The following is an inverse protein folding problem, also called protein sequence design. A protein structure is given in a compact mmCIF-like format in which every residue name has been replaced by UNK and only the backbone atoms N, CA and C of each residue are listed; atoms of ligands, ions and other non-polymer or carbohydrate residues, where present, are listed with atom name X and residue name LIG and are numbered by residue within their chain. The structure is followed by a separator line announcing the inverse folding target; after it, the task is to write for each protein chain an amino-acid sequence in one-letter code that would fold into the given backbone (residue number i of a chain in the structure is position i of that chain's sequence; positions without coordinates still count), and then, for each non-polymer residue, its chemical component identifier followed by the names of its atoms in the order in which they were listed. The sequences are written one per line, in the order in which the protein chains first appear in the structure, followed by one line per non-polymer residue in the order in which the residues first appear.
data_IF_844602103989
#
_entry.id   IF_844602103989
#
_cell.length_a   1.000
_cell.length_b   1.000
_cell.length_c   1.000
_cell.angle_alpha   90.00
_cell.angle_beta   90.00
_cell.angle_gamma   90.00
#
_symmetry.space_group_name_H-M   'P 1'
#
loop_
_entity.id
_entity.type
_entity.pdbx_description
1 polymer ?
#
# COMPACT_ATOMS: atom_id res chain seq x y z
N UNK A 1 -11.10 10.71 -4.77
CA UNK A 1 -11.83 12.30 -3.74
C UNK A 1 -11.67 12.25 -2.27
N UNK A 2 -10.83 11.63 -1.76
CA UNK A 2 -9.89 11.92 -0.19
C UNK A 2 -9.02 12.43 -0.35
N UNK A 3 -7.76 12.55 -1.63
CA UNK A 3 -6.54 12.87 -1.72
C UNK A 3 -6.24 14.52 -1.52
N UNK A 4 -7.40 15.14 -1.96
CA UNK A 4 -7.20 16.92 -1.96
C UNK A 4 -7.24 16.87 0.02
N UNK A 5 -7.40 16.16 0.67
CA UNK A 5 -7.64 17.42 2.01
C UNK A 5 -6.44 17.06 3.21
N UNK A 6 -5.61 16.49 2.48
CA UNK A 6 -4.32 15.79 3.45
C UNK A 6 -3.10 16.67 3.08
N UNK A 7 -3.22 17.86 1.88
CA UNK A 7 -2.06 18.63 1.70
C UNK A 7 -2.15 19.67 2.49
N UNK A 8 -3.14 20.35 2.93
CA UNK A 8 -3.14 21.71 3.53
C UNK A 8 -2.50 22.08 4.97
N UNK A 9 -2.14 20.81 5.53
CA UNK A 9 -1.66 21.12 6.62
C UNK A 9 0.01 20.82 7.08
N UNK A 10 0.66 21.04 5.41
CA UNK A 10 2.15 20.97 5.31
C UNK A 10 2.66 22.14 5.24
N UNK A 11 2.12 23.16 4.89
CA UNK A 11 2.49 24.19 3.85
C UNK A 11 2.55 26.08 5.08
N UNK A 12 2.34 25.56 6.46
CA UNK A 12 2.61 26.82 6.73
C UNK A 12 3.31 26.80 7.49
N UNK A 13 4.93 26.94 7.39
CA UNK A 13 6.23 27.54 7.78
C UNK A 13 7.06 28.42 6.72
N UNK A 14 6.29 29.35 5.57
CA UNK A 14 6.84 30.08 4.96
C UNK A 14 6.29 30.95 4.61
N UNK A 15 6.56 32.56 5.73
CA UNK A 15 6.56 33.60 5.39
C UNK A 15 7.91 34.42 5.43
N UNK A 16 7.69 35.02 4.47
CA UNK A 16 8.97 36.12 4.49
C UNK A 16 9.12 36.43 5.70
N UNK A 17 10.28 36.89 6.93
CA UNK A 17 10.96 37.48 7.60
C UNK A 17 11.43 38.80 6.78
N UNK A 18 10.08 40.05 6.76
CA UNK A 18 10.02 40.67 6.80
C UNK A 18 10.25 41.66 8.30
N UNK A 19 11.52 42.15 8.74
CA UNK A 19 11.95 42.61 9.70
C UNK A 19 10.50 43.68 10.08
N UNK A 20 9.61 43.38 10.80
CA UNK A 20 8.89 44.38 11.40
C UNK A 20 9.67 44.81 12.86
N UNK A 21 9.97 46.10 12.97
CA UNK A 21 10.20 46.96 13.65
C UNK A 21 9.27 46.87 14.84
N UNK A 22 9.33 46.69 16.48
CA UNK A 22 8.47 46.65 17.62
C UNK A 22 7.62 48.16 17.29
N UNK A 23 6.53 48.34 16.90
CA UNK A 23 5.53 49.66 17.57
C UNK A 23 5.92 49.92 18.72
N UNK A 24 6.69 51.57 19.16
CA UNK A 24 6.68 52.25 19.89
C UNK A 24 5.45 52.55 20.62
N UNK A 25 5.01 52.11 21.76
CA UNK A 25 4.10 52.68 22.43
C UNK A 25 2.66 53.67 21.90
N UNK A 26 1.75 53.11 21.43
CA UNK A 26 0.89 53.65 20.38
C UNK A 26 -0.34 53.14 21.04
N UNK A 27 -1.33 52.98 22.09
CA UNK A 27 -2.67 52.00 22.14
C UNK A 27 -2.75 51.02 21.96
N UNK A 28 -2.25 50.04 22.30
CA UNK A 28 -1.92 48.61 22.12
C UNK A 28 -3.51 47.64 22.02
N UNK A 29 -3.69 46.92 20.84
CA UNK A 29 -5.25 46.04 20.68
C UNK A 29 -5.35 45.87 22.63
N UNK A 30 -6.71 45.27 22.25
CA UNK A 30 -7.30 45.02 23.39
C UNK A 30 -6.66 43.57 23.90
N UNK A 31 -5.97 43.48 24.51
CA UNK A 31 -5.29 42.18 25.05
C UNK A 31 -6.78 41.76 25.98
N UNK A 32 -6.53 40.65 26.35
CA UNK A 32 -7.72 39.95 27.19
C UNK A 32 -6.56 40.94 28.71
N UNK A 33 -7.47 41.27 29.07
CA UNK A 33 -6.77 42.13 30.33
C UNK A 33 -5.69 41.34 31.15
N UNK A 34 -4.54 41.80 31.05
CA UNK A 34 -3.50 41.34 31.51
C UNK A 34 -3.52 41.55 32.76
N UNK A 35 -3.20 40.62 33.84
CA UNK A 35 -3.10 41.19 35.26
C UNK A 35 -1.99 42.41 35.60
N UNK A 36 -2.70 43.77 35.40
CA UNK A 36 -1.92 45.10 35.77
C UNK A 36 -0.36 44.41 36.18
N UNK A 37 0.92 44.97 35.73
CA UNK A 37 2.09 44.28 35.96
C UNK A 37 2.52 43.54 35.59
N UNK A 38 1.99 42.86 34.49
CA UNK A 38 2.96 41.38 33.48
C UNK A 38 3.70 42.06 32.14
N UNK A 39 4.94 42.19 32.34
CA UNK A 39 6.08 42.45 31.21
C UNK A 39 6.06 41.73 30.38
N UNK A 40 5.87 41.35 29.06
CA UNK A 40 6.00 40.25 27.96
C UNK A 40 7.26 41.01 27.18
N UNK A 41 7.46 39.54 26.39
CA UNK A 41 8.79 39.82 25.51
C UNK A 41 9.70 39.80 26.29
N UNK A 42 10.31 39.33 27.73
CA UNK A 42 11.79 39.62 28.01
C UNK A 42 12.69 39.06 27.66
N UNK A 43 13.83 39.45 28.23
CA UNK A 43 15.14 38.54 27.99
C UNK A 43 15.92 38.48 28.83
N UNK A 44 16.25 37.58 29.24
CA UNK A 44 17.41 37.31 30.16
C UNK A 44 18.72 37.92 30.19
N UNK A 45 19.95 37.66 31.24
CA UNK A 45 20.71 38.71 30.76
C UNK A 45 21.85 38.06 29.78
N UNK A 46 21.20 36.34 29.13
CA UNK A 46 22.36 35.84 28.22
C UNK A 46 21.54 35.90 26.67
N UNK A 47 19.78 37.12 26.60
CA UNK A 47 19.20 37.17 25.41
C UNK A 47 18.44 36.20 25.03
N UNK A 48 18.19 34.90 26.60
CA UNK A 48 17.20 33.98 25.94
C UNK A 48 15.76 34.91 26.54
N UNK A 49 14.89 33.95 25.87
CA UNK A 49 13.56 34.25 26.16
C UNK A 49 13.18 33.96 27.41
N UNK A 50 12.56 35.33 28.26
CA UNK A 50 12.22 34.62 29.67
C UNK A 50 10.31 35.47 30.12
N UNK A 51 10.07 34.29 31.00
CA UNK A 51 8.10 35.11 31.36
C UNK A 51 7.29 34.80 30.21
N UNK A 52 6.61 36.00 29.55
CA UNK A 52 5.11 35.37 29.19
C UNK A 52 5.78 36.27 27.65
N UNK A 53 5.34 35.19 26.61
CA UNK A 53 5.69 35.86 25.30
C UNK A 53 4.39 36.02 24.49
N UNK A 54 3.91 36.82 23.86
CA UNK A 54 2.97 36.83 23.16
C UNK A 54 3.48 37.31 21.52
N UNK A 55 3.00 37.30 20.32
CA UNK A 55 2.63 37.33 19.06
C UNK A 55 1.54 38.12 18.52
N UNK A 56 1.77 38.73 17.97
CA UNK A 56 0.22 39.27 16.87
C UNK A 56 0.16 38.99 15.63
N UNK A 57 -0.82 39.38 15.12
CA UNK A 57 -0.67 39.20 13.68
C UNK A 57 -0.51 40.60 12.73
N UNK A 58 -0.92 41.01 11.40
CA UNK A 58 -0.76 42.24 11.32
C UNK A 58 -1.70 43.12 11.55
N UNK A 59 -3.22 42.49 11.30
CA UNK A 59 -4.50 43.08 11.85
C UNK A 59 -4.60 43.40 13.19
N UNK A 60 -3.24 42.97 14.19
CA UNK A 60 -2.92 43.51 15.64
C UNK A 60 -3.53 42.44 16.49
N UNK A 61 -4.38 41.39 16.60
CA UNK A 61 -5.09 40.43 17.80
C UNK A 61 -4.21 39.31 17.44
N UNK A 62 -4.05 39.01 18.96
CA UNK A 62 -3.12 37.94 19.11
C UNK A 62 -2.87 36.73 18.47
N UNK A 63 -1.36 36.26 17.85
CA UNK A 63 -1.51 35.19 17.09
C UNK A 63 -0.97 34.03 18.25
N UNK A 64 0.04 34.17 19.16
CA UNK A 64 0.03 33.17 20.33
C UNK A 64 0.51 34.48 21.49
N UNK A 65 0.33 33.11 22.50
CA UNK A 65 1.16 33.57 24.09
C UNK A 65 1.04 32.43 24.54
N UNK A 66 2.47 32.30 25.31
CA UNK A 66 2.96 31.09 26.02
C UNK A 66 4.18 31.66 26.98
N UNK A 67 5.08 31.00 27.79
CA UNK A 67 5.47 30.83 28.84
C UNK A 67 7.06 30.50 28.53
N UNK A 68 8.43 31.23 28.76
CA UNK A 68 9.69 30.63 28.62
C UNK A 68 10.28 30.75 29.94
N UNK A 69 11.08 30.37 30.16
CA UNK A 69 12.49 29.65 30.99
C UNK A 69 13.38 29.91 30.46
N UNK A 70 14.52 30.90 30.74
CA UNK A 70 15.83 30.56 30.12
C UNK A 70 15.65 30.13 28.50
N UNK A 71 14.86 30.54 27.92
CA UNK A 71 15.01 30.16 26.26
C UNK A 71 13.64 28.62 25.91
N UNK A 72 14.00 28.31 27.11
CA UNK A 72 13.04 27.01 26.65
C UNK A 72 11.53 27.18 27.10
N UNK A 73 10.74 26.98 26.01
CA UNK A 73 9.33 26.68 26.46
C UNK A 73 8.04 26.11 27.64
N UNK A 74 7.98 26.65 28.05
CA UNK A 74 6.86 26.02 29.84
C UNK A 74 5.71 26.39 29.55
N UNK A 75 4.93 24.96 30.20
CA UNK A 75 3.87 25.08 30.33
C UNK A 75 2.55 25.28 28.90
N UNK A 76 1.55 25.90 29.23
CA UNK A 76 0.77 26.14 27.56
C UNK A 76 1.13 26.88 27.11
N UNK A 77 1.04 26.55 25.45
CA UNK A 77 1.02 27.48 24.50
C UNK A 77 -0.47 27.72 23.80
N UNK A 78 -0.77 28.52 23.74
CA UNK A 78 -1.95 29.29 22.63
C UNK A 78 -1.75 29.88 21.29
N UNK A 79 -2.29 29.38 20.32
CA UNK A 79 -2.13 29.98 19.04
C UNK A 79 -3.77 30.34 18.40
N UNK A 80 -3.82 31.28 18.11
CA UNK A 80 -5.21 31.90 17.74
C UNK A 80 -5.26 32.00 16.41
N UNK A 81 -6.26 31.84 15.94
CA UNK A 81 -6.52 32.46 14.25
C UNK A 81 -6.84 34.30 14.22
N UNK A 82 -6.52 34.93 13.16
CA UNK A 82 -6.68 36.11 13.07
C UNK A 82 -8.45 36.56 13.59
N UNK A 83 -9.06 35.66 13.58
CA UNK A 83 -10.76 36.22 14.46
C UNK A 83 -10.66 35.96 15.78
N UNK A 84 -9.73 35.37 15.90
CA UNK A 84 -9.34 35.29 18.13
C UNK A 84 -9.60 33.84 18.27
N UNK A 85 -10.22 33.08 17.01
CA UNK A 85 -10.54 31.54 18.12
C UNK A 85 -9.41 30.92 18.38
N UNK A 86 -9.36 29.93 19.06
CA UNK A 86 -7.72 29.35 19.67
C UNK A 86 -7.93 28.01 18.34
N UNK A 87 -6.49 27.85 17.44
CA UNK A 87 -6.16 27.51 16.92
C UNK A 87 -4.85 26.72 17.20
N UNK A 88 -4.61 26.35 18.00
CA UNK A 88 -3.79 25.59 18.84
C UNK A 88 -3.73 25.70 20.63
N UNK A 89 -3.48 24.53 21.26
CA UNK A 89 -3.03 24.09 22.68
C UNK A 89 -1.96 23.18 22.53
N UNK A 90 -0.94 23.75 23.06
CA UNK A 90 0.68 23.02 23.02
C UNK A 90 0.77 23.06 24.75
N UNK A 91 0.72 22.13 25.20
CA UNK A 91 1.30 21.62 26.65
C UNK A 91 2.51 21.09 26.65
N UNK A 92 3.66 22.19 26.67
CA UNK A 92 5.03 21.64 26.77
C UNK A 92 5.50 20.87 28.17
N UNK A 93 6.13 19.83 28.00
CA UNK A 93 6.24 18.78 29.01
C UNK A 93 8.02 18.35 28.66
N UNK A 94 8.52 17.56 29.40
CA UNK A 94 9.90 17.38 29.42
C UNK A 94 10.93 17.96 29.11
N UNK A 95 11.13 19.54 29.77
CA UNK A 95 11.80 20.42 29.34
C UNK A 95 11.97 21.01 28.64
N UNK A 96 10.26 21.28 27.60
CA UNK A 96 10.01 21.55 26.46
C UNK A 96 10.64 20.62 25.15
N UNK A 97 10.74 19.73 25.56
CA UNK A 97 11.59 18.47 24.54
C UNK A 97 10.22 17.84 23.82
N UNK A 98 9.35 17.73 24.13
CA UNK A 98 7.72 17.04 24.43
C UNK A 98 6.78 18.28 24.61
N UNK A 99 5.96 17.44 23.62
CA UNK A 99 4.77 18.41 23.45
C UNK A 99 3.39 18.01 23.26
N UNK A 100 2.22 18.01 24.19
CA UNK A 100 1.09 17.61 23.94
C UNK A 100 0.14 18.15 23.03
N UNK A 101 -0.11 17.87 21.94
CA UNK A 101 -0.65 19.20 21.22
C UNK A 101 -2.29 19.17 20.54
N UNK A 102 -3.36 20.23 20.75
CA UNK A 102 -4.41 19.92 19.94
C UNK A 102 -4.48 20.89 19.03
N UNK A 103 -4.81 20.72 17.78
CA UNK A 103 -5.27 21.75 16.90
C UNK A 103 -6.66 21.54 16.82
N UNK A 104 -7.54 23.20 16.68
CA UNK A 104 -8.58 23.00 16.65
C UNK A 104 -9.00 24.00 15.03
N UNK A 105 -10.15 24.04 14.59
CA UNK A 105 -10.91 24.61 13.41
C UNK A 105 -11.09 25.95 14.28
N UNK A 106 -11.38 26.84 13.31
CA UNK A 106 -11.97 28.12 13.32
C UNK A 106 -13.12 28.30 14.08
N UNK A 107 -14.05 26.93 13.72
CA UNK A 107 -15.42 27.12 14.44
C UNK A 107 -14.96 26.34 15.81
N UNK A 108 -13.78 26.49 16.62
CA UNK A 108 -13.41 25.44 17.57
C UNK A 108 -13.69 24.02 17.65
N UNK A 109 -14.01 23.31 16.66
CA UNK A 109 -13.83 21.89 16.87
C UNK A 109 -12.68 21.16 16.67
N UNK A 110 -12.29 20.17 17.30
CA UNK A 110 -11.32 19.59 17.50
C UNK A 110 -10.87 19.22 15.95
N UNK A 111 -9.57 19.68 15.79
CA UNK A 111 -9.11 19.04 14.55
C UNK A 111 -8.48 17.85 14.66
N UNK A 112 -7.25 18.04 15.23
CA UNK A 112 -6.33 16.63 15.53
C UNK A 112 -5.78 16.96 17.00
N UNK A 113 -5.14 15.81 17.39
CA UNK A 113 -4.30 15.38 18.98
C UNK A 113 -3.09 14.54 18.59
N UNK A 114 -1.60 14.95 19.33
CA UNK A 114 -0.97 14.18 19.52
C UNK A 114 0.06 14.74 20.35
N UNK A 115 1.46 13.96 19.72
CA UNK A 115 2.41 14.66 20.49
C UNK A 115 3.82 15.20 19.57
N UNK A 116 3.99 16.17 20.14
CA UNK A 116 5.11 16.69 19.21
C UNK A 116 6.75 16.60 20.05
N UNK A 117 7.87 16.43 19.17
CA UNK A 117 9.19 15.96 20.05
C UNK A 117 10.06 16.98 19.37
N UNK A 118 11.03 18.05 20.35
CA UNK A 118 11.83 19.33 19.45
C UNK A 118 12.64 18.48 18.89
N UNK A 119 13.76 18.66 18.00
CA UNK A 119 14.62 17.85 16.68
C UNK A 119 15.84 19.27 17.32
N UNK A 120 16.73 18.61 17.18
CA UNK A 120 18.29 19.64 16.62
C UNK A 120 18.23 20.51 15.93
N UNK A 121 17.54 20.37 14.59
CA UNK A 121 17.71 21.15 13.75
C UNK A 121 16.14 22.06 13.84
N UNK A 122 16.97 23.38 13.64
CA UNK A 122 16.54 25.02 13.46
C UNK A 122 15.55 25.33 12.27
N UNK A 123 15.00 26.10 12.45
CA UNK A 123 13.97 26.56 11.36
C UNK A 123 14.64 28.06 11.17
N UNK A 124 14.09 28.88 10.09
CA UNK A 124 15.08 30.30 9.56
C UNK A 124 14.77 31.03 11.18
N UNK A 125 14.10 31.10 11.66
CA UNK A 125 14.10 31.69 13.50
C UNK A 125 14.90 31.20 14.11
N UNK A 126 16.10 30.33 13.89
CA UNK A 126 17.00 29.77 14.51
C UNK A 126 15.96 29.16 15.99
N UNK A 127 14.64 28.86 15.66
CA UNK A 127 14.03 27.80 16.54
C UNK A 127 13.69 26.02 16.51
N UNK A 128 13.82 25.40 16.94
CA UNK A 128 14.09 23.89 17.20
C UNK A 128 12.54 23.55 16.44
N UNK A 129 12.87 22.99 15.04
CA UNK A 129 11.68 22.50 14.47
C UNK A 129 10.98 21.23 15.82
N UNK A 130 9.45 21.31 15.48
CA UNK A 130 8.71 19.84 16.21
C UNK A 130 8.58 18.64 14.97
N UNK A 131 8.78 17.53 15.59
CA UNK A 131 8.11 16.75 14.52
C UNK A 131 7.32 16.15 15.55
N UNK A 132 5.89 15.12 14.85
CA UNK A 132 4.91 14.43 15.54
C UNK A 132 5.95 12.82 15.89
N UNK A 133 5.41 12.90 17.13
CA UNK A 133 5.78 11.71 17.73
C UNK A 133 4.85 10.67 18.29
N UNK A 134 4.59 9.38 18.01
CA UNK A 134 3.83 8.23 18.45
C UNK A 134 2.47 8.61 17.84
N UNK A 135 1.05 8.40 18.34
CA UNK A 135 -0.05 8.51 17.73
C UNK A 135 -0.40 9.34 17.82
N UNK A 136 -1.04 9.90 16.42
CA UNK A 136 -1.97 11.17 16.07
C UNK A 136 -3.75 10.87 15.53
N UNK A 137 -4.39 11.60 16.34
CA UNK A 137 -5.38 11.01 15.94
C UNK A 137 -6.04 12.66 14.86
N UNK A 138 -7.40 12.40 13.93
CA UNK A 138 -7.68 13.46 13.02
C UNK A 138 -9.31 13.46 13.54
N UNK A 139 -9.53 13.99 13.67
CA UNK A 139 -10.88 14.38 13.51
C UNK A 139 -11.81 15.24 12.36
N UNK A 140 -13.03 14.89 11.87
CA UNK A 140 -13.63 15.85 11.32
C UNK A 140 -14.20 16.75 12.12
N UNK A 141 -15.29 17.91 11.73
CA UNK A 141 -16.04 19.06 12.48
C UNK A 141 -16.92 18.23 12.94
N UNK A 142 -17.97 16.82 13.17
CA UNK A 142 -18.41 16.49 14.29
C UNK A 142 -17.81 16.16 14.95
N UNK A 143 -16.90 15.67 15.45
CA UNK A 143 -15.95 15.43 16.33
C UNK A 143 -15.47 13.66 16.23
N UNK A 144 -16.05 13.50 14.89
CA UNK A 144 -15.63 11.89 14.55
C UNK A 144 -14.24 11.37 14.47
N UNK A 145 -13.77 10.63 14.93
CA UNK A 145 -12.62 10.11 14.43
C UNK A 145 -12.48 9.85 12.93
N UNK A 146 -11.80 10.26 12.24
CA UNK A 146 -11.67 10.01 10.90
C UNK A 146 -10.02 9.31 10.83
N UNK A 147 -8.92 9.40 11.06
CA UNK A 147 -8.23 9.27 10.81
C UNK A 147 -7.34 8.95 11.94
N UNK A 148 -6.12 7.70 12.34
CA UNK A 148 -5.31 7.60 13.37
C UNK A 148 -3.94 7.30 12.64
N UNK A 149 -2.98 7.67 13.14
CA UNK A 149 -1.83 7.91 11.79
C UNK A 149 -0.48 7.66 13.61
N UNK A 150 0.58 6.93 13.21
CA UNK A 150 1.54 7.03 14.48
C UNK A 150 2.96 7.02 13.20
N UNK A 151 3.52 7.98 14.26
CA UNK A 151 5.23 8.47 13.47
C UNK A 151 5.95 8.27 14.61
N UNK A 152 7.11 8.52 13.73
CA UNK A 152 8.48 8.02 14.74
C UNK A 152 9.68 9.04 13.61
N UNK A 153 10.31 9.80 14.28
CA UNK A 153 10.87 10.53 13.85
C UNK A 153 10.17 11.83 12.76
N UNK A 154 8.86 11.90 12.93
CA UNK A 154 8.44 12.88 11.83
C UNK A 154 7.98 12.14 10.81
N UNK A 155 8.35 10.84 10.58
CA UNK A 155 7.87 10.10 9.53
C UNK A 155 6.26 8.99 10.09
N UNK A 156 5.86 9.05 9.14
CA UNK A 156 4.02 7.93 9.58
C UNK A 156 5.62 6.66 9.60
N UNK A 157 5.23 5.60 10.88
CA UNK A 157 5.48 4.70 11.30
C UNK A 157 4.88 3.60 12.62
N UNK A 158 4.84 2.54 11.66
CA UNK A 158 3.50 1.73 12.81
C UNK A 158 2.14 2.14 12.29
N UNK A 159 1.02 1.50 12.90
CA UNK A 159 -0.52 1.31 12.77
C UNK A 159 -1.14 2.74 12.64
N UNK A 160 -2.18 2.65 11.31
CA UNK A 160 -2.77 3.80 10.56
C UNK A 160 -4.19 3.03 10.29
N UNK A 161 -5.22 3.36 10.28
CA UNK A 161 -6.36 3.29 10.49
C UNK A 161 -6.96 4.67 9.78
N UNK A 162 -8.21 4.69 8.73
CA UNK A 162 -9.00 5.41 8.59
C UNK A 162 -10.20 4.88 8.42
N UNK A 163 -11.04 5.93 8.96
CA UNK A 163 -12.52 5.36 9.34
C UNK A 163 -13.61 6.15 7.88
N UNK A 164 -15.12 5.83 8.36
CA UNK A 164 -15.89 6.44 7.12
C UNK A 164 -16.87 7.27 8.47
N UNK A 165 -17.77 7.56 7.90
CA UNK A 165 -19.14 8.78 8.75
C UNK A 165 -19.87 7.83 9.27
N UNK A 166 -19.94 6.62 9.51
CA UNK A 166 -20.81 5.50 10.07
C UNK A 166 -19.27 5.22 10.97
N UNK A 167 -18.27 5.19 11.33
CA UNK A 167 -17.25 5.14 12.33
C UNK A 167 -16.86 3.68 12.17
N UNK A 168 -16.80 2.82 10.63
CA UNK A 168 -16.84 1.87 10.57
C UNK A 168 -15.25 2.02 9.68
N UNK A 169 -14.15 1.07 10.12
CA UNK A 169 -12.87 1.09 9.47
C UNK A 169 -13.27 0.90 8.06
N UNK A 170 -12.37 1.70 7.18
CA UNK A 170 -12.46 1.66 5.55
C UNK A 170 -11.17 1.52 5.12
N UNK A 171 -9.93 1.51 5.80
CA UNK A 171 -8.62 1.33 5.45
C UNK A 171 -7.86 1.22 6.68
N UNK A 172 -6.81 -0.12 7.11
CA UNK A 172 -6.14 -0.20 7.75
C UNK A 172 -5.12 -0.77 7.34
N UNK A 173 -3.74 -0.63 7.87
CA UNK A 173 -2.01 -0.84 7.50
C UNK A 173 -1.28 -0.43 8.80
N UNK A 174 0.32 -0.74 8.08
CA UNK A 174 1.13 0.05 9.07
C UNK A 174 2.17 0.47 8.21
N UNK A 175 2.97 1.57 8.26
CA UNK A 175 3.62 2.17 7.81
C UNK A 175 5.57 1.61 8.65
N UNK A 176 6.34 1.82 7.54
CA UNK A 176 7.42 1.85 8.01
C UNK A 176 8.29 2.62 7.72
N UNK A 177 9.06 3.78 8.10
CA UNK A 177 9.81 4.95 7.67
C UNK A 177 8.84 6.05 6.76
N UNK A 178 7.49 5.82 6.44
CA UNK A 178 7.09 6.77 5.74
C UNK A 178 6.37 5.63 4.47
N UNK A 179 6.85 4.52 4.15
CA UNK A 179 6.03 3.69 3.19
C UNK A 179 5.21 2.53 3.43
N UNK A 180 4.63 1.78 2.72
CA UNK A 180 3.62 1.21 3.23
C UNK A 180 4.41 -0.19 3.64
N UNK A 181 4.33 -0.94 4.65
CA UNK A 181 4.86 -1.73 5.25
C UNK A 181 3.62 -3.06 5.99
N UNK A 182 3.79 -4.38 5.65
CA UNK A 182 3.02 -5.00 6.08
C UNK A 182 1.98 -5.73 5.70
N UNK A 183 0.63 -6.04 5.94
CA UNK A 183 -0.82 -6.43 5.04
C UNK A 183 -1.65 -5.20 5.85
N UNK A 184 -2.21 -4.65 4.27
CA UNK A 184 -3.44 -3.56 4.13
C UNK A 184 -4.32 -4.22 3.99
N UNK A 185 -5.80 -3.29 4.87
CA UNK A 185 -6.85 -3.61 4.18
C UNK A 185 -7.63 -2.92 4.14
N UNK A 186 -8.64 -2.78 3.12
CA UNK A 186 -9.49 -1.64 2.82
C UNK A 186 -11.14 -2.39 2.79
N UNK A 187 -12.29 -1.57 3.58
CA UNK A 187 -13.50 -2.59 3.97
C UNK A 187 -14.00 -1.31 3.07
N UNK A 188 -15.86 -1.49 2.76
CA UNK A 188 -16.88 -0.94 2.21
C UNK A 188 -17.44 -0.28 3.38
N UNK A 189 -18.28 0.52 3.25
CA UNK A 189 -18.99 1.22 4.11
C UNK A 189 -19.82 0.60 5.00
N UNK A 190 -20.27 -0.39 4.67
CA UNK A 190 -20.96 -1.65 5.35
C UNK A 190 -20.27 -2.49 6.42
N UNK A 191 -18.88 -2.34 5.74
CA UNK A 191 -17.97 -3.60 6.69
C UNK A 191 -17.13 -4.10 6.18
N UNK A 192 -17.49 -4.69 5.04
CA UNK A 192 -16.71 -5.91 4.41
C UNK A 192 -15.76 -5.50 4.03
N UNK A 193 -14.98 -6.92 4.15
CA UNK A 193 -13.65 -6.61 3.51
C UNK A 193 -13.63 -6.47 1.49
N UNK A 194 -12.91 -5.53 1.20
CA UNK A 194 -13.04 -5.38 -0.17
C UNK A 194 -11.53 -6.10 -0.86
N UNK A 195 -10.19 -5.84 -0.18
CA UNK A 195 -8.77 -6.22 -0.39
C UNK A 195 -8.13 -6.37 0.86
N UNK A 196 -6.98 -7.54 0.96
CA UNK A 196 -5.97 -7.33 1.62
C UNK A 196 -4.60 -7.41 0.94
N UNK A 197 -3.93 -6.68 1.15
CA UNK A 197 -2.10 -6.96 -0.32
C UNK A 197 -1.53 -6.57 0.82
N UNK A 198 -0.33 -7.41 0.92
CA UNK A 198 0.86 -7.16 1.60
C UNK A 198 1.66 -6.22 0.58
N UNK A 199 2.07 -6.01 1.38
CA UNK A 199 3.23 -4.36 1.53
C UNK A 199 5.22 -4.88 2.14
N UNK A 200 5.73 -4.20 1.32
CA UNK A 200 7.39 -4.63 1.64
C UNK A 200 8.41 -3.17 1.22
N UNK A 201 8.73 -2.33 2.22
CA UNK A 201 9.64 -1.51 1.29
C UNK A 201 8.29 0.06 1.15
N UNK A 202 6.92 -0.02 0.76
CA UNK A 202 5.93 0.42 -0.37
C UNK A 202 5.93 -0.16 -1.84
N UNK A 203 6.58 -1.20 -1.72
CA UNK A 203 5.96 -2.81 -2.85
C UNK A 203 5.22 -3.11 -2.74
N UNK A 204 4.58 -3.79 -3.63
CA UNK A 204 3.46 -5.18 -3.54
C UNK A 204 4.20 -6.47 -3.03
N UNK A 205 4.15 -7.29 -2.13
CA UNK A 205 4.97 -8.12 -1.38
C UNK A 205 3.93 -9.03 -0.60
N UNK A 206 4.29 -10.14 -1.18
CA UNK A 206 3.21 -11.22 -0.64
C UNK A 206 1.74 -11.33 -1.00
N UNK A 207 0.67 -11.89 -0.30
CA UNK A 207 -0.82 -12.15 -0.84
C UNK A 207 -1.23 -10.71 -1.00
N UNK A 208 -2.14 -11.01 -2.19
CA UNK A 208 -3.08 -10.12 -2.29
C UNK A 208 -4.60 -10.61 -2.76
N UNK A 209 -5.00 -10.08 -2.40
CA UNK A 209 -6.33 -10.57 -2.18
C UNK A 209 -7.65 -9.65 -2.44
N UNK A 210 -8.35 -9.51 -3.63
CA UNK A 210 -9.47 -8.76 -4.01
C UNK A 210 -10.93 -9.49 -3.58
N UNK A 211 -12.22 -8.87 -3.20
CA UNK A 211 -13.39 -9.48 -2.91
C UNK A 211 -14.48 -8.59 -3.73
N UNK A 212 -15.39 -9.03 -3.91
CA UNK A 212 -16.69 -8.30 -4.48
C UNK A 212 -17.25 -7.95 -3.31
N UNK A 213 -18.01 -7.10 -3.31
CA UNK A 213 -18.84 -5.97 -2.47
C UNK A 213 -19.87 -6.98 -1.16
N UNK A 214 -19.95 -7.98 -2.39
CA UNK A 214 -20.55 -9.31 -1.19
C UNK A 214 -20.03 -9.89 -0.44
N UNK A 215 -18.29 -9.94 -0.40
CA UNK A 215 -17.26 -10.77 0.14
C UNK A 215 -16.88 -11.43 -0.15
N UNK A 216 -17.19 -12.17 -1.16
CA UNK A 216 -17.10 -13.36 -2.22
C UNK A 216 -15.78 -13.12 -2.76
N UNK A 217 -14.81 -13.78 -2.34
CA UNK A 217 -13.39 -13.78 -3.79
C UNK A 217 -13.74 -12.92 -4.94
N UNK A 218 -12.31 -12.38 -5.43
CA UNK A 218 -12.88 -11.42 -7.04
C UNK A 218 -11.82 -11.79 -7.61
N UNK A 219 -10.37 -12.27 -7.04
CA UNK A 219 -9.39 -12.63 -7.25
C UNK A 219 -8.14 -12.94 -5.98
N UNK A 220 -7.10 -13.55 -6.17
CA UNK A 220 -6.29 -14.07 -5.00
C UNK A 220 -5.30 -14.58 -6.37
N UNK A 221 -3.68 -13.89 -5.66
CA UNK A 221 -2.58 -13.79 -5.90
C UNK A 221 -1.14 -13.33 -5.02
N UNK A 222 -0.31 -13.57 -5.32
CA UNK A 222 0.87 -13.29 -4.91
C UNK A 222 2.16 -12.33 -5.81
N UNK A 223 2.49 -11.14 -5.12
CA UNK A 223 3.60 -10.33 -5.49
C UNK A 223 4.88 -10.43 -4.86
N UNK A 224 5.52 -10.14 -5.66
CA UNK A 224 7.40 -10.68 -5.40
C UNK A 224 7.97 -8.97 -5.56
N UNK A 225 8.20 -8.06 -4.85
CA UNK A 225 9.12 -6.49 -4.81
C UNK A 225 8.10 -6.18 -6.28
N UNK A 226 6.59 -5.77 -6.02
CA UNK A 226 6.11 -5.30 -6.58
C UNK A 226 5.46 -5.68 -8.00
N UNK A 227 6.22 -7.36 -8.37
CA UNK A 227 5.49 -7.52 -9.77
C UNK A 227 4.98 -8.52 -9.24
N UNK A 228 3.64 -9.31 -9.72
CA UNK A 228 2.84 -10.82 -9.93
C UNK A 228 3.95 -11.80 -10.17
N UNK A 229 3.76 -13.15 -9.01
CA UNK A 229 4.56 -13.62 -9.06
C UNK A 229 3.91 -15.52 -8.38
N UNK A 230 3.94 -16.40 -9.41
CA UNK A 230 2.99 -17.60 -9.03
C UNK A 230 1.78 -17.39 -9.30
N UNK A 231 0.76 -18.37 -8.87
CA UNK A 231 -0.48 -18.27 -9.60
C UNK A 231 -1.54 -17.02 -8.81
N UNK A 232 -2.55 -16.52 -9.88
CA UNK A 232 -3.53 -16.00 -9.96
C UNK A 232 -4.51 -16.36 -10.48
N UNK A 233 -5.55 -16.14 -9.02
CA UNK A 233 -7.37 -16.75 -9.39
C UNK A 233 -7.92 -15.68 -9.56
N UNK A 234 -8.62 -15.72 -10.54
CA UNK A 234 -10.00 -14.83 -10.78
C UNK A 234 -10.96 -15.74 -10.24
N UNK A 235 -12.54 -15.06 -9.65
CA UNK A 235 -13.29 -15.78 -9.56
C UNK A 235 -14.76 -15.11 -9.69
N UNK A 236 -15.63 -15.47 -10.75
CA UNK A 236 -17.18 -14.83 -10.75
C UNK A 236 -18.07 -14.74 -9.03
N UNK A 237 -18.80 -13.57 -9.12
CA UNK A 237 -19.79 -13.68 -8.02
C UNK A 237 -20.37 -14.92 -7.50
N UNK A 238 -20.32 -15.89 -8.24
CA UNK A 238 -20.90 -17.34 -7.65
C UNK A 238 -20.35 -17.85 -7.26
N UNK A 239 -18.36 -17.41 -6.92
CA UNK A 239 -17.45 -18.34 -6.34
C UNK A 239 -16.81 -18.80 -7.05
N UNK A 240 -17.29 -19.73 -8.27
CA UNK A 240 -16.25 -20.63 -9.77
C UNK A 240 -15.22 -20.00 -9.80
N UNK A 241 -14.23 -20.58 -9.65
CA UNK A 241 -12.96 -19.72 -10.77
C UNK A 241 -13.32 -19.45 -11.84
N UNK A 242 -12.93 -18.45 -12.90
CA UNK A 242 -13.27 -18.30 -13.81
C UNK A 242 -11.88 -18.52 -14.90
N UNK A 243 -10.19 -17.74 -13.83
CA UNK A 243 -9.08 -18.09 -14.91
C UNK A 243 -8.20 -18.26 -14.12
N UNK A 244 -7.14 -18.77 -14.14
CA UNK A 244 -6.32 -19.54 -13.67
C UNK A 244 -4.82 -18.71 -14.24
N UNK A 245 -3.81 -17.64 -14.09
CA UNK A 245 -3.29 -17.35 -14.13
C UNK A 245 -1.83 -17.87 -13.53
N UNK A 246 -0.66 -18.02 -14.73
CA UNK A 246 0.62 -17.92 -13.71
C UNK A 246 1.76 -17.24 -14.44
N UNK A 247 2.32 -16.85 -13.36
CA UNK A 247 3.51 -15.41 -13.45
C UNK A 247 5.01 -15.82 -12.70
N UNK A 248 5.95 -15.60 -13.69
CA UNK A 248 7.08 -14.95 -13.55
C UNK A 248 8.14 -14.13 -13.06
N UNK A 249 8.07 -13.41 -12.20
CA UNK A 249 8.80 -12.10 -12.35
C UNK A 249 7.85 -11.46 -13.21
N UNK A 250 6.96 -11.11 -12.51
CA UNK A 250 6.11 -10.37 -13.74
C UNK A 250 5.40 -10.73 -15.08
N UNK A 251 6.13 -11.70 -15.91
CA UNK A 251 5.55 -11.98 -17.07
C UNK A 251 4.69 -13.71 -16.97
N UNK A 252 3.03 -12.77 -17.35
CA UNK A 252 2.63 -14.03 -18.06
C UNK A 252 2.98 -15.34 -18.82
N UNK A 253 3.48 -16.50 -17.81
CA UNK A 253 3.73 -17.70 -18.35
C UNK A 253 2.69 -18.63 -19.03
N UNK A 254 1.63 -18.23 -18.42
CA UNK A 254 0.43 -19.22 -19.00
C UNK A 254 -0.90 -18.92 -18.45
N UNK A 255 -2.18 -19.13 -19.17
CA UNK A 255 -3.51 -18.86 -18.43
C UNK A 255 -4.29 -20.11 -18.87
N UNK A 256 -4.87 -20.59 -17.62
CA UNK A 256 -5.73 -21.91 -17.82
C UNK A 256 -7.18 -21.42 -17.43
N UNK A 257 -8.13 -21.59 -18.49
CA UNK A 257 -9.37 -21.00 -18.23
C UNK A 257 -10.51 -22.26 -17.08
N UNK A 258 -11.36 -21.86 -16.94
CA UNK A 258 -12.28 -22.87 -16.27
C UNK A 258 -12.41 -23.92 -17.46
N UNK A 259 -13.03 -24.12 -18.28
CA UNK A 259 -13.19 -24.81 -19.25
C UNK A 259 -12.51 -24.41 -20.55
N UNK A 260 -11.67 -25.84 -21.01
CA UNK A 260 -11.39 -25.75 -22.67
C UNK A 260 -9.88 -26.28 -22.96
N UNK A 261 -9.20 -26.52 -24.04
CA UNK A 261 -8.08 -26.72 -24.78
C UNK A 261 -6.91 -26.24 -24.35
N UNK A 262 -6.53 -26.61 -23.14
CA UNK A 262 -5.43 -25.66 -23.25
C UNK A 262 -3.38 -26.20 -23.60
N UNK A 263 -3.07 -25.56 -24.44
CA UNK A 263 -1.90 -25.76 -25.16
C UNK A 263 -0.35 -24.57 -24.45
N UNK A 264 0.41 -25.36 -23.64
CA UNK A 264 1.38 -25.00 -23.49
C UNK A 264 2.84 -25.00 -23.98
N UNK A 265 3.30 -24.09 -23.92
CA UNK A 265 4.39 -23.52 -25.34
C UNK A 265 5.92 -23.22 -24.68
N UNK A 266 6.95 -23.32 -24.84
CA UNK A 266 8.19 -23.39 -24.73
C UNK A 266 8.35 -21.95 -25.08
N UNK A 267 9.45 -21.59 -24.60
CA UNK A 267 9.44 -20.27 -24.89
C UNK A 267 9.83 -19.65 -26.06
N UNK A 268 10.02 -20.40 -27.28
CA UNK A 268 10.75 -20.53 -28.43
C UNK A 268 8.95 -20.63 -29.39
N UNK A 269 8.18 -21.08 -28.62
CA UNK A 269 6.71 -21.49 -28.95
C UNK A 269 6.43 -22.33 -29.58
N UNK A 270 7.45 -23.37 -29.20
CA UNK A 270 7.39 -24.96 -29.78
C UNK A 270 6.20 -25.36 -28.75
N UNK A 271 5.33 -26.70 -28.43
CA UNK A 271 4.74 -27.55 -27.93
C UNK A 271 5.35 -27.82 -26.60
N UNK A 272 5.01 -27.48 -25.59
CA UNK A 272 5.89 -27.90 -24.06
C UNK A 272 4.73 -29.10 -23.41
N UNK A 273 3.03 -28.67 -23.14
CA UNK A 273 2.01 -29.59 -22.35
C UNK A 273 0.34 -28.91 -23.33
N UNK A 274 -0.06 -30.27 -23.69
CA UNK A 274 -1.20 -30.26 -23.66
C UNK A 274 -2.17 -30.95 -23.20
N UNK A 275 -3.51 -30.70 -22.51
CA UNK A 275 -4.45 -30.96 -22.18
C UNK A 275 -5.95 -30.51 -21.84
N UNK A 276 -6.86 -30.96 -21.09
CA UNK A 276 -8.10 -30.23 -21.13
C UNK A 276 -8.44 -29.87 -20.28
N UNK A 277 -9.44 -29.14 -19.79
CA UNK A 277 -9.70 -28.69 -18.41
C UNK A 277 -11.48 -28.37 -18.40
N UNK A 278 -11.50 -29.01 -17.18
CA UNK A 278 -13.04 -29.31 -17.00
C UNK A 278 -13.19 -28.38 -15.59
N UNK A 279 -13.93 -27.48 -15.44
CA UNK A 279 -14.45 -27.12 -13.73
C UNK A 279 -13.01 -26.58 -13.17
N UNK A 280 -12.27 -26.19 -14.27
CA UNK A 280 -10.62 -25.48 -13.56
C UNK A 280 -10.28 -27.29 -13.06
N UNK A 281 -9.82 -28.44 -13.10
CA UNK A 281 -9.56 -29.33 -13.18
C UNK A 281 -9.19 -29.93 -14.56
N UNK A 282 -7.54 -30.92 -14.54
CA UNK A 282 -7.37 -31.17 -15.70
C UNK A 282 -8.37 -32.68 -15.84
N UNK A 283 -9.21 -32.58 -17.24
CA UNK A 283 -9.72 -33.59 -17.76
C UNK A 283 -9.03 -34.71 -18.84
N UNK A 284 -9.22 -35.50 -19.20
CA UNK A 284 -8.94 -36.37 -20.21
C UNK A 284 -7.56 -36.59 -20.84
N UNK A 285 -7.22 -36.59 -21.75
CA UNK A 285 -5.63 -36.91 -22.24
C UNK A 285 -4.86 -35.57 -21.98
N UNK A 286 -3.43 -36.14 -21.57
CA UNK A 286 -2.49 -35.08 -22.04
C UNK A 286 -1.54 -35.51 -22.23
N UNK A 287 -0.32 -34.23 -22.97
CA UNK A 287 0.75 -34.75 -23.72
C UNK A 287 1.68 -33.60 -23.49
N UNK A 288 2.90 -34.04 -22.81
CA UNK A 288 3.65 -33.43 -22.54
C UNK A 288 4.87 -33.92 -23.56
N UNK A 289 6.08 -32.32 -24.12
CA UNK A 289 6.95 -32.79 -24.70
C UNK A 289 8.40 -32.58 -24.46
N UNK A 290 9.26 -33.27 -24.57
CA UNK A 290 10.79 -32.67 -24.44
C UNK A 290 10.65 -30.99 -25.43
N UNK A 291 12.36 -30.48 -24.68
CA UNK A 291 12.42 -29.54 -25.05
C UNK A 291 13.87 -29.91 -26.14
N UNK A 292 13.32 -30.51 -27.45
CA UNK A 292 14.37 -31.38 -28.45
C UNK A 292 14.37 -31.06 -29.64
N UNK A 293 13.11 -30.46 -30.09
CA UNK A 293 12.92 -29.90 -31.32
C UNK A 293 13.78 -28.34 -31.86
N UNK A 294 13.25 -28.39 -33.38
CA UNK A 294 13.61 -27.29 -33.60
C UNK A 294 12.79 -26.96 -34.82
N UNK A 295 12.54 -25.61 -35.13
CA UNK A 295 12.00 -24.63 -36.54
C UNK A 295 12.42 -24.70 -37.12
N UNK A 296 11.90 -25.13 -38.20
CA UNK A 296 12.25 -25.82 -39.58
C UNK A 296 11.46 -25.50 -40.95
N UNK A 297 11.46 -24.31 -42.04
CA UNK A 297 11.44 -24.41 -43.41
C UNK A 297 10.94 -25.44 -43.89
N UNK A 298 9.64 -25.75 -44.50
CA UNK A 298 9.76 -26.84 -45.24
C UNK A 298 8.61 -25.99 -46.56
N UNK A 299 8.67 -27.11 -47.75
CA UNK A 299 8.09 -26.55 -48.88
C UNK A 299 6.66 -27.34 -48.85
N UNK A 300 5.74 -27.30 -49.11
CA UNK A 300 4.97 -27.77 -49.48
C UNK A 300 3.96 -27.62 -50.64
N UNK A 301 3.11 -28.29 -51.43
CA UNK A 301 2.35 -28.36 -52.73
C UNK A 301 1.31 -28.59 -52.31
N UNK A 302 0.70 -27.86 -52.53
CA UNK A 302 -0.99 -27.28 -51.84
C UNK A 302 -1.92 -28.53 -52.79
N UNK A 303 -2.35 -29.52 -52.69
CA UNK A 303 -3.10 -30.88 -53.71
C UNK A 303 -4.30 -30.12 -54.75
N UNK A 304 -4.75 -29.09 -54.66
CA UNK A 304 -5.88 -28.75 -55.04
C UNK A 304 -5.60 -27.60 -56.12
N UNK A 305 -4.67 -26.34 -55.62
CA UNK A 305 -4.28 -25.27 -56.27
C UNK A 305 -2.92 -25.76 -57.18
N UNK A 306 -2.07 -27.00 -56.89
CA UNK A 306 -0.64 -27.19 -57.61
C UNK A 306 0.07 -25.88 -56.83
N UNK A 307 -0.41 -24.87 -55.66
CA UNK A 307 1.08 -23.89 -55.74
C UNK A 307 1.58 -24.66 -55.12
N UNK A 308 2.59 -23.98 -54.77
CA UNK A 308 3.99 -24.19 -53.50
C UNK A 308 3.80 -23.20 -52.84
N UNK A 309 4.16 -23.44 -51.52
CA UNK A 309 3.95 -22.41 -50.20
C UNK A 309 5.21 -23.07 -49.25
N UNK A 310 5.42 -22.18 -47.93
CA UNK A 310 6.60 -22.49 -47.08
C UNK A 310 5.90 -22.31 -46.40
N UNK A 311 6.14 -23.76 -45.29
CA UNK A 311 5.26 -23.38 -44.06
C UNK A 311 6.56 -23.67 -42.78
N UNK A 312 6.07 -22.96 -41.71
CA UNK A 312 6.94 -23.65 -40.49
C UNK A 312 6.37 -24.78 -39.73
N UNK A 313 7.23 -25.41 -39.70
CA UNK A 313 7.02 -26.57 -38.77
C UNK A 313 8.13 -27.18 -38.19
N UNK A 314 7.85 -27.48 -36.84
CA UNK A 314 8.78 -28.33 -35.85
C UNK A 314 9.25 -29.31 -36.37
N UNK A 315 10.89 -29.92 -36.16
CA UNK A 315 11.32 -30.99 -36.48
C UNK A 315 12.07 -31.59 -35.49
N UNK A 316 12.02 -32.87 -35.16
CA UNK A 316 12.65 -33.89 -33.96
C UNK A 316 12.16 -33.92 -32.53
N UNK A 317 11.05 -32.72 -32.18
CA UNK A 317 10.87 -32.59 -30.92
C UNK A 317 9.82 -33.96 -31.04
N UNK A 318 10.28 -34.63 -29.83
CA UNK A 318 9.31 -36.15 -29.18
C UNK A 318 8.67 -35.85 -27.89
N UNK A 319 7.36 -36.83 -27.97
CA UNK A 319 6.81 -36.48 -26.81
C UNK A 319 7.50 -37.47 -25.49
N UNK A 320 7.54 -36.67 -24.52
CA UNK A 320 8.27 -37.04 -23.19
C UNK A 320 7.16 -38.06 -22.42
N UNK A 321 5.73 -37.37 -22.26
CA UNK A 321 4.73 -38.13 -21.54
C UNK A 321 3.61 -37.83 -22.18
N UNK A 322 2.71 -39.06 -22.12
CA UNK A 322 1.21 -38.93 -22.09
C UNK A 322 0.24 -40.17 -21.60
N UNK A 323 -1.42 -39.46 -21.23
CA UNK A 323 -1.58 -40.31 -20.08
C UNK A 323 -3.33 -39.42 -20.41
N UNK A 324 -3.83 -40.06 -18.94
CA UNK A 324 -4.86 -39.00 -18.95
C UNK A 324 -5.11 -38.59 -17.55
N UNK A 325 -5.87 -37.53 -17.10
CA UNK A 325 -6.44 -36.81 -16.30
C UNK A 325 -8.01 -37.39 -16.36
N UNK A 326 -8.03 -37.47 -14.65
CA UNK A 326 -9.42 -37.16 -14.59
C UNK A 326 -9.90 -36.86 -12.84
N UNK A 327 -10.96 -36.02 -12.94
CA UNK A 327 -11.18 -35.10 -12.12
C UNK A 327 -9.64 -34.35 -10.88
N UNK A 328 -8.66 -33.96 -12.20
CA UNK A 328 -7.55 -33.35 -11.73
C UNK A 328 -6.24 -33.98 -11.28
N UNK A 329 -6.73 -35.86 -10.82
CA UNK A 329 -5.44 -36.59 -10.64
C UNK A 329 -5.22 -37.72 -12.30
N UNK A 330 -3.98 -38.38 -12.03
CA UNK A 330 -3.69 -39.40 -12.82
C UNK A 330 -4.33 -40.82 -12.84
N UNK A 331 -5.09 -40.78 -13.89
CA UNK A 331 -5.93 -41.63 -13.71
C UNK A 331 -5.56 -42.78 -15.21
N UNK A 332 -5.38 -44.20 -14.73
CA UNK A 332 -5.12 -45.12 -15.76
C UNK A 332 -3.48 -45.23 -16.12
N UNK A 333 -3.16 -45.48 -17.18
CA UNK A 333 -1.59 -45.77 -17.76
C UNK A 333 -1.35 -44.50 -18.33
N UNK A 334 -0.11 -44.25 -17.84
CA UNK A 334 1.08 -42.69 -18.29
C UNK A 334 2.47 -43.66 -18.35
N UNK A 335 2.43 -43.22 -19.66
CA UNK A 335 4.03 -43.77 -21.17
C UNK A 335 4.45 -42.58 -20.78
N UNK A 336 6.17 -43.36 -20.62
CA UNK A 336 7.43 -42.07 -20.22
C UNK A 336 8.19 -42.37 -21.71
N UNK A 337 8.67 -41.21 -22.39
CA UNK A 337 9.38 -41.58 -23.58
C UNK A 337 10.54 -40.89 -23.52
N UNK A 338 11.97 -41.33 -23.89
CA UNK A 338 13.09 -40.65 -24.06
C UNK A 338 13.61 -39.73 -25.45
N UNK A 339 13.77 -38.95 -25.24
CA UNK A 339 14.94 -37.62 -25.98
C UNK A 339 14.66 -38.32 -27.68
N UNK A 340 14.67 -39.70 -28.32
CA UNK A 340 14.58 -40.30 -29.05
C UNK A 340 13.16 -40.62 -29.28
N UNK A 341 12.14 -40.54 -28.69
CA UNK A 341 10.77 -41.22 -28.66
C UNK A 341 10.33 -42.79 -28.23
N UNK A 342 11.59 -43.27 -27.86
CA UNK A 342 11.54 -44.59 -27.24
C UNK A 342 10.70 -44.95 -25.73
N UNK A 343 9.40 -45.64 -25.83
CA UNK A 343 8.92 -45.95 -24.49
C UNK A 343 9.80 -46.85 -23.46
N UNK A 344 10.55 -46.09 -22.45
CA UNK A 344 11.33 -46.51 -21.53
C UNK A 344 10.34 -47.05 -20.10
N UNK A 345 9.61 -46.47 -19.71
CA UNK A 345 8.59 -46.40 -18.47
C UNK A 345 6.99 -46.12 -18.99
N UNK A 346 6.52 -47.21 -18.37
CA UNK A 346 4.72 -47.12 -17.82
C UNK A 346 4.10 -46.93 -16.55
N UNK A 347 3.48 -46.54 -16.28
CA UNK A 347 3.30 -45.88 -15.19
C UNK A 347 1.83 -46.17 -14.79
N UNK A 348 1.17 -46.93 -13.95
CA UNK A 348 -0.66 -46.70 -13.56
C UNK A 348 -1.01 -46.36 -12.53
N UNK A 349 -1.75 -45.55 -12.29
CA UNK A 349 -2.33 -44.22 -11.49
C UNK A 349 -4.00 -44.67 -11.69
N UNK A 350 -4.45 -44.57 -10.08
CA UNK A 350 -5.93 -45.37 -9.98
C UNK A 350 -6.10 -44.02 -8.50
N UNK A 351 -6.61 -42.86 -9.45
CA UNK A 351 -6.92 -41.42 -8.48
C UNK A 351 -6.37 -41.13 -7.99
N UNK A 352 -4.79 -40.63 -8.54
CA UNK A 352 -3.64 -39.76 -8.54
C UNK A 352 -2.40 -40.50 -7.53
N UNK A 353 -3.27 -41.99 -7.49
CA UNK A 353 -2.29 -42.67 -6.30
C UNK A 353 -1.25 -43.78 -7.67
N UNK A 354 -0.07 -43.59 -7.46
CA UNK A 354 0.68 -44.95 -8.55
C UNK A 354 0.18 -46.33 -8.05
N UNK A 355 0.09 -47.17 -8.59
CA UNK A 355 -0.15 -48.35 -8.27
C UNK A 355 0.59 -49.44 -9.03
N UNK A 356 1.30 -48.90 -10.03
CA UNK A 356 2.03 -50.26 -10.80
C UNK A 356 3.05 -49.44 -11.38
N UNK A 357 4.43 -50.14 -11.41
CA UNK A 357 5.76 -49.59 -13.15
C UNK A 357 6.05 -50.46 -14.16
N UNK A 358 6.09 -50.71 -14.61
CA UNK A 358 6.91 -50.97 -15.66
C UNK A 358 8.06 -50.13 -16.15
N UNK A 359 9.11 -50.57 -16.40
CA UNK A 359 10.69 -50.07 -16.76
C UNK A 359 11.32 -50.77 -17.95
N UNK A 360 11.22 -50.53 -19.36
CA UNK A 360 11.71 -50.72 -20.66
C UNK A 360 13.26 -50.93 -20.89
#
# INVERSE_FOLDING_TARGET
MLRDLLITVGFFLLFCATSLAQPTSQSGPQWPEGEAGVDYNLLDSDGKKQGVWIRVWPNGSLYYSGSFQAGVPEGVFLHYYESGEIMSEIINTDNGNKSQAKHFREDGSLQAEGIYVRTKKLNAEFEPIRQKLGAWKFYDKTGQLRLMENYSNGKLHGATQTTGTNGLILESGSYSNGERDGVWKTFSETGSLLSEIGYSEGLFDGLCRANYPTGMPRSIGMYKGGVENGFWKTFLENGKVETTRQFEDGQLIQEIPENGHVLLLFPDERPKEEFTVEDTLKEGAFTEWHDNGEWTMVEEVDELSGDTYVRRVIKGQQIRKEGEYKDGLLDGEVFHFDKNGRLHKTERFEAGVLVETDEQ
#
